data_IF_057141131566
#
_entry.id   IF_057141131566
#
_cell.length_a   1.000
_cell.length_b   1.000
_cell.length_c   1.000
_cell.angle_alpha   90.00
_cell.angle_beta   90.00
_cell.angle_gamma   90.00
#
_symmetry.space_group_name_H-M   'P 1'
#
loop_
_entity.id
_entity.type
_entity.pdbx_description
1 polymer ?
#
# COMPACT_ATOMS: atom_id res chain seq x y z
N UNK A 1 -12.48 -0.12 -1.42
CA UNK A 1 -11.02 -0.70 -0.90
C UNK A 1 -11.46 -1.33 0.43
N UNK A 2 -10.19 -2.34 0.91
CA UNK A 2 -10.58 -3.63 1.29
C UNK A 2 -10.06 -3.11 2.86
N UNK A 3 -8.46 -2.53 3.02
CA UNK A 3 -8.34 -1.31 3.80
C UNK A 3 -7.55 -0.18 3.62
N UNK A 4 -7.04 1.06 4.28
CA UNK A 4 -6.32 2.11 4.11
C UNK A 4 -5.29 2.16 4.90
N UNK A 5 -4.07 2.23 4.92
CA UNK A 5 -3.23 3.17 6.06
C UNK A 5 -2.39 4.17 5.55
N UNK A 6 -1.45 4.58 6.39
CA UNK A 6 -0.80 6.02 5.60
C UNK A 6 0.50 5.88 6.51
N UNK A 7 1.39 6.55 5.42
CA UNK A 7 3.07 6.18 6.11
C UNK A 7 3.56 7.63 5.76
N UNK A 8 4.90 8.02 6.00
CA UNK A 8 5.61 8.79 6.08
C UNK A 8 5.44 10.24 4.58
N UNK A 9 4.87 10.87 4.30
CA UNK A 9 4.77 11.55 3.04
C UNK A 9 5.86 11.84 1.82
N UNK A 10 5.67 11.85 0.79
CA UNK A 10 6.65 11.79 -0.05
C UNK A 10 7.36 12.91 0.01
N UNK A 11 8.51 12.94 -0.85
CA UNK A 11 9.50 14.21 -0.63
C UNK A 11 9.06 15.44 -1.24
N UNK A 12 8.77 16.25 -0.56
CA UNK A 12 8.04 17.78 -0.89
C UNK A 12 6.53 17.96 -1.07
N UNK A 13 5.89 16.40 -0.20
CA UNK A 13 4.33 16.61 0.33
C UNK A 13 4.91 16.71 1.45
N UNK A 14 3.18 17.05 1.74
CA UNK A 14 2.98 17.57 3.80
C UNK A 14 2.03 16.69 3.85
N UNK A 15 0.86 15.50 2.78
CA UNK A 15 0.24 14.89 3.51
C UNK A 15 0.73 13.47 3.09
N UNK A 16 0.52 12.65 4.28
CA UNK A 16 0.96 11.05 4.54
C UNK A 16 0.15 10.29 3.00
N UNK A 17 1.26 9.64 2.73
CA UNK A 17 1.59 8.87 2.05
C UNK A 17 0.48 7.40 1.66
N UNK A 18 -0.90 7.35 1.23
CA UNK A 18 -2.04 6.68 1.37
C UNK A 18 -1.40 5.02 0.61
N UNK A 19 -2.25 3.84 1.70
CA UNK A 19 -1.68 2.45 0.87
C UNK A 19 -3.26 2.35 1.39
N UNK A 20 -3.08 1.13 0.69
CA UNK A 20 -4.73 0.23 -0.25
C UNK A 20 -4.38 -0.88 -0.58
N UNK A 21 -5.24 -1.87 0.46
CA UNK A 21 -5.73 -2.96 -0.62
C UNK A 21 -6.83 -2.70 -1.52
N UNK A 22 -7.14 -2.65 -2.72
CA UNK A 22 -8.09 -2.48 -3.54
C UNK A 22 -8.20 -2.73 -4.54
N UNK A 23 -9.48 -2.78 -5.45
CA UNK A 23 -9.09 -3.03 -6.99
C UNK A 23 -9.07 -1.68 -7.71
N UNK A 24 -8.04 -0.93 -8.23
CA UNK A 24 -8.21 0.12 -8.77
C UNK A 24 -8.20 -0.13 -10.62
N UNK A 25 -9.14 0.30 -11.09
CA UNK A 25 -9.04 0.20 -12.57
C UNK A 25 -8.66 -1.86 -13.39
N UNK A 26 -9.82 -2.00 -12.50
CA UNK A 26 -9.99 -3.34 -12.66
C UNK A 26 -8.71 -4.12 -11.95
N UNK A 27 -8.04 -3.69 -11.96
CA UNK A 27 -6.80 -4.64 -11.26
C UNK A 27 -6.76 -5.11 -9.84
N UNK A 28 -6.97 -5.98 -9.22
CA UNK A 28 -6.25 -6.23 -7.88
C UNK A 28 -4.92 -6.11 -7.41
N UNK A 29 -4.86 -5.24 -6.34
CA UNK A 29 -3.08 -5.34 -5.48
C UNK A 29 -3.11 -4.70 -4.65
N UNK A 30 -2.20 -4.46 -4.79
CA UNK A 30 -1.56 -2.75 -3.36
C UNK A 30 -1.36 -1.75 -3.98
N UNK A 31 -1.75 -0.99 -3.34
CA UNK A 31 -1.64 0.69 -4.33
C UNK A 31 -1.36 1.44 -3.04
N UNK A 32 -0.48 2.86 -3.89
CA UNK A 32 -0.13 3.50 -3.19
C UNK A 32 -0.44 5.20 -3.69
N UNK A 33 -0.65 6.10 -3.13
CA UNK A 33 -1.01 7.53 -3.80
C UNK A 33 -0.22 8.37 -2.80
N UNK A 34 0.57 9.07 -3.74
CA UNK A 34 1.22 10.30 -3.33
C UNK A 34 0.81 11.81 -3.17
N UNK A 35 -0.73 12.08 -3.56
CA UNK A 35 -0.73 12.96 -3.99
C UNK A 35 -3.11 12.74 -3.38
N UNK A 36 -3.08 13.00 -1.93
CA UNK A 36 -4.26 12.40 -1.54
C UNK A 36 -5.16 11.91 -2.58
N UNK A 37 -4.91 10.11 -2.64
CA UNK A 37 -5.82 9.64 -3.29
C UNK A 37 -6.11 9.99 -4.73
N UNK A 38 -5.84 11.07 -5.25
CA UNK A 38 -6.03 11.85 -6.57
C UNK A 38 -5.00 10.34 -7.92
N UNK A 39 -4.47 10.32 -7.73
CA UNK A 39 -3.86 8.48 -8.49
C UNK A 39 -3.06 7.49 -7.80
N UNK A 40 -3.10 6.87 -8.24
CA UNK A 40 -2.70 5.23 -7.51
C UNK A 40 -1.76 4.48 -8.28
N UNK A 41 -0.41 4.00 -8.04
CA UNK A 41 0.38 3.74 -8.70
C UNK A 41 0.10 2.15 -7.45
N UNK A 42 0.16 1.26 -8.59
CA UNK A 42 0.13 -0.35 -7.93
C UNK A 42 1.60 -0.61 -7.85
N UNK A 43 1.64 -1.02 -6.29
CA UNK A 43 3.24 -1.61 -5.75
C UNK A 43 3.59 -2.95 -5.59
N UNK A 44 3.18 -3.58 -5.94
CA UNK A 44 2.68 -5.52 -6.18
C UNK A 44 2.81 -5.51 -7.68
N UNK A 45 3.35 -6.94 -7.82
CA UNK A 45 2.91 -7.21 -9.10
C UNK A 45 2.25 -8.51 -9.51
N UNK A 46 1.99 -9.11 -10.63
CA UNK A 46 1.15 -10.46 -10.68
C UNK A 46 2.08 -12.09 -10.04
N UNK A 47 2.80 -11.67 -9.72
CA UNK A 47 3.82 -12.70 -9.11
C UNK A 47 3.31 -12.78 -7.03
N UNK A 48 3.40 -11.49 -6.74
CA UNK A 48 3.31 -10.89 -5.48
C UNK A 48 1.64 -10.76 -5.25
N UNK A 49 0.98 -11.64 -4.69
CA UNK A 49 -0.39 -11.31 -4.63
C UNK A 49 -0.99 -11.83 -3.06
N UNK A 50 -0.28 -12.47 -2.32
CA UNK A 50 -0.29 -13.18 -0.90
C UNK A 50 -2.15 -13.54 -0.65
N UNK A 51 -2.84 -13.98 -1.85
CA UNK A 51 -4.12 -14.80 -1.74
C UNK A 51 -5.12 -13.08 -1.05
N UNK A 52 -5.43 -13.25 0.18
CA UNK A 52 -5.91 -12.29 0.91
C UNK A 52 -5.53 -11.31 1.69
N UNK A 53 -5.47 -10.36 1.85
CA UNK A 53 -4.57 -8.61 1.89
C UNK A 53 -5.49 -8.10 2.67
N UNK A 54 -6.53 -8.48 2.71
CA UNK A 54 -7.64 -7.35 3.84
C UNK A 54 -7.91 -7.52 4.94
N UNK A 55 -7.35 -7.77 6.17
CA UNK A 55 -6.87 -7.50 7.43
C UNK A 55 -6.62 -6.15 7.61
N UNK A 56 -5.14 -5.97 7.30
CA UNK A 56 -4.25 -4.80 8.14
C UNK A 56 -3.64 -4.23 6.65
N UNK A 57 -3.25 -2.71 6.49
CA UNK A 57 -2.45 -2.54 5.95
C UNK A 57 -1.88 -0.97 6.85
N UNK A 58 -0.77 -0.64 7.04
CA UNK A 58 -0.18 0.50 7.43
C UNK A 58 1.44 0.74 6.50
N UNK A 59 1.39 2.03 6.51
CA UNK A 59 3.20 2.62 6.14
C UNK A 59 4.14 3.02 7.47
N UNK A 60 4.79 3.12 7.14
CA UNK A 60 5.81 3.52 8.38
C UNK A 60 5.90 5.44 8.09
N UNK A 61 5.59 5.94 9.18
CA UNK A 61 6.04 7.22 9.30
C UNK A 61 7.41 7.64 9.12
N UNK A 62 8.34 7.21 9.50
CA UNK A 62 9.72 7.39 9.28
C UNK A 62 10.49 6.54 8.11
N UNK A 63 9.85 6.12 6.85
CA UNK A 63 10.48 5.71 5.87
C UNK A 63 9.23 5.66 4.84
N UNK A 64 9.74 6.78 3.56
CA UNK A 64 8.82 6.47 3.07
C UNK A 64 8.92 5.73 1.85
N UNK A 65 7.67 5.24 1.06
CA UNK A 65 7.46 4.60 0.62
C UNK A 65 7.42 2.12 1.43
N UNK A 66 7.68 2.46 2.74
CA UNK A 66 7.46 1.28 3.38
C UNK A 66 5.96 1.03 3.90
N UNK A 67 5.73 -0.09 3.35
CA UNK A 67 4.65 -0.54 3.82
C UNK A 67 4.17 -2.09 4.25
N UNK A 68 3.80 -2.34 5.29
CA UNK A 68 3.22 -3.81 5.93
C UNK A 68 1.48 -3.88 5.68
N UNK A 69 1.81 -5.35 5.21
CA UNK A 69 0.68 -5.92 4.52
C UNK A 69 0.20 -7.35 5.41
N UNK A 70 -0.98 -7.29 6.35
CA UNK A 70 -1.40 -8.40 6.71
C UNK A 70 -2.10 -9.39 6.08
N UNK A 71 -1.57 -10.65 6.15
CA UNK A 71 -2.39 -11.36 5.08
C UNK A 71 -2.90 -12.65 6.07
N UNK A 72 -3.61 -13.07 5.02
CA UNK A 72 -4.61 -14.70 6.05
C UNK A 72 -3.74 -15.95 5.48
N UNK A 73 -2.96 -16.03 5.78
CA UNK A 73 -2.34 -17.26 6.30
C UNK A 73 -0.44 -17.85 5.27
N UNK A 74 0.34 -16.15 4.87
CA UNK A 74 1.06 -15.60 4.68
C UNK A 74 1.80 -14.47 5.45
N UNK A 75 1.71 -14.42 6.98
CA UNK A 75 2.60 -13.82 7.78
C UNK A 75 2.22 -12.53 7.36
N UNK A 76 3.12 -11.44 7.99
CA UNK A 76 3.33 -10.08 7.19
C UNK A 76 4.26 -9.42 6.34
N UNK A 77 3.70 -9.07 5.17
CA UNK A 77 4.60 -8.85 3.95
C UNK A 77 4.85 -6.81 4.08
N UNK A 78 6.25 -7.20 4.24
CA UNK A 78 7.02 -5.64 3.82
C UNK A 78 7.42 -5.43 2.99
N UNK A 79 6.94 -4.49 2.03
CA UNK A 79 7.10 -3.75 0.58
C UNK A 79 7.73 -2.31 1.12
N UNK A 80 8.88 -2.16 0.02
CA UNK A 80 9.59 -1.08 0.09
C UNK A 80 9.91 -0.22 -1.22
N UNK A 81 9.35 0.79 -1.52
CA UNK A 81 8.92 1.15 -2.70
C UNK A 81 10.19 2.51 -3.00
N UNK A 82 11.25 2.09 -4.19
CA UNK A 82 12.27 3.49 -4.10
C UNK A 82 11.79 3.73 -4.98
#
# INVERSE_FOLDING_TARGET
ADNVGFGMPAPGCAYPTIFSSAKVGGKRGIFRSDNEGRRWIRINDDRHQWAWTGAAISGDPRVYGRVYVATNGRGLIIGETS
#
